data_IF_235095902045
#
_entry.id   IF_235095902045
#
_cell.length_a   1.000
_cell.length_b   1.000
_cell.length_c   1.000
_cell.angle_alpha   90.00
_cell.angle_beta   90.00
_cell.angle_gamma   90.00
#
_symmetry.space_group_name_H-M   'P 1'
#
loop_
_entity.id
_entity.type
_entity.pdbx_description
1 polymer ?
#
# COMPACT_ATOMS: atom_id res chain seq x y z
N UNK A 1 -2.76 21.14 -2.96
CA UNK A 1 -2.92 22.84 -3.29
C UNK A 1 -2.65 22.84 -4.99
N UNK A 2 -3.26 23.38 -5.93
CA UNK A 2 -3.28 23.07 -7.58
C UNK A 2 -2.26 23.59 -8.23
N UNK A 3 -1.76 24.87 -7.82
CA UNK A 3 -0.75 25.98 -8.21
C UNK A 3 0.21 26.15 -6.98
N UNK A 4 1.35 26.58 -7.08
CA UNK A 4 2.58 26.85 -6.13
C UNK A 4 1.40 28.55 -5.55
N UNK A 5 1.46 28.84 -6.53
CA UNK A 5 0.75 30.58 -6.91
C UNK A 5 -0.19 30.48 -5.64
N UNK A 6 -0.95 29.43 -4.89
CA UNK A 6 -2.34 29.27 -4.01
C UNK A 6 -1.95 29.42 -2.80
N UNK A 7 -0.63 29.00 -2.19
CA UNK A 7 0.02 28.95 -1.37
C UNK A 7 -0.02 30.93 -0.91
N UNK A 8 -0.72 30.56 0.72
CA UNK A 8 -0.55 32.04 1.16
C UNK A 8 0.66 32.41 1.84
N UNK A 9 0.79 33.90 1.30
CA UNK A 9 2.43 34.53 2.22
C UNK A 9 2.41 34.07 3.68
N UNK A 10 3.58 33.53 3.86
CA UNK A 10 3.76 33.12 4.90
C UNK A 10 3.21 31.88 5.59
N UNK A 11 2.70 30.64 4.54
CA UNK A 11 2.41 29.40 4.32
C UNK A 11 3.75 28.82 3.59
N UNK A 12 3.70 27.30 3.49
CA UNK A 12 4.70 26.88 2.78
C UNK A 12 3.75 24.73 2.93
N UNK A 13 4.06 24.46 1.62
CA UNK A 13 2.57 23.24 1.48
C UNK A 13 4.35 22.41 1.53
N UNK A 14 3.80 21.38 2.41
CA UNK A 14 4.92 20.52 3.05
C UNK A 14 4.31 18.99 2.10
N UNK A 15 4.40 18.52 0.98
CA UNK A 15 4.04 17.24 0.49
C UNK A 15 4.59 15.92 1.25
N UNK A 16 4.48 15.55 2.44
CA UNK A 16 4.87 14.83 3.29
C UNK A 16 3.32 14.50 3.83
N UNK A 17 3.29 13.06 4.47
CA UNK A 17 2.28 12.21 4.49
C UNK A 17 1.57 12.00 6.32
N UNK A 18 0.52 12.27 6.32
CA UNK A 18 0.30 12.39 8.04
C UNK A 18 0.09 13.46 8.52
N UNK A 19 0.56 14.61 7.90
CA UNK A 19 1.02 15.98 8.61
C UNK A 19 -0.37 16.45 10.06
N UNK A 20 -1.54 16.34 9.14
CA UNK A 20 -2.50 16.73 10.27
C UNK A 20 -2.89 15.83 11.84
N UNK A 21 -1.82 14.18 11.70
CA UNK A 21 -1.68 13.59 12.95
C UNK A 21 -0.37 14.18 13.91
N UNK A 22 0.48 14.43 12.67
CA UNK A 22 1.85 15.55 13.08
C UNK A 22 1.32 16.67 13.97
N UNK A 23 0.99 17.75 13.11
CA UNK A 23 0.02 18.64 14.06
C UNK A 23 -0.66 18.46 15.35
N UNK A 24 -1.34 17.60 15.58
CA UNK A 24 -2.08 17.65 16.83
C UNK A 24 -1.18 17.02 18.23
N UNK A 25 0.40 16.07 17.53
CA UNK A 25 0.95 15.70 18.24
C UNK A 25 1.67 16.66 19.19
N UNK A 26 2.38 17.79 18.17
CA UNK A 26 3.16 18.96 18.21
C UNK A 26 2.14 20.13 19.46
N UNK A 27 1.24 19.58 19.72
CA UNK A 27 0.94 21.13 20.73
C UNK A 27 -0.50 21.23 20.24
N UNK A 28 -0.89 20.84 18.88
CA UNK A 28 -2.50 21.61 17.95
C UNK A 28 -1.71 22.79 16.87
N UNK A 29 -0.58 22.70 16.28
CA UNK A 29 -0.35 23.61 15.84
C UNK A 29 -1.04 23.56 14.47
N UNK A 30 -1.06 25.27 13.63
CA UNK A 30 -1.74 25.47 12.52
C UNK A 30 -1.49 24.45 11.03
N UNK A 31 -2.39 23.44 10.92
CA UNK A 31 -2.03 22.73 9.51
C UNK A 31 -3.04 22.23 9.13
N UNK A 32 -3.41 22.60 7.78
CA UNK A 32 -4.82 22.39 6.68
C UNK A 32 -3.84 21.26 5.57
N UNK A 33 -4.84 20.21 5.19
CA UNK A 33 -4.38 19.14 3.99
C UNK A 33 -5.13 19.89 2.64
N UNK A 34 -3.34 19.70 1.80
CA UNK A 34 -3.78 19.99 0.58
C UNK A 34 -4.17 19.43 -0.23
N UNK A 35 -5.52 19.78 -0.75
CA UNK A 35 -6.51 19.48 -1.63
C UNK A 35 -5.66 19.60 -3.53
N UNK A 36 -4.64 18.65 -4.24
CA UNK A 36 -4.44 18.70 -5.29
C UNK A 36 -4.74 18.27 -6.40
N UNK A 37 -5.88 17.88 -6.38
CA UNK A 37 -6.80 17.51 -7.58
C UNK A 37 -8.30 16.91 -7.17
N UNK A 38 -8.94 16.41 -8.01
CA UNK A 38 -10.18 15.32 -7.50
C UNK A 38 -9.96 14.09 -8.57
N UNK A 39 -10.06 12.80 -8.17
CA UNK A 39 -9.77 11.82 -8.78
C UNK A 39 -11.75 11.12 -8.98
N UNK A 40 -11.41 10.89 -9.83
CA UNK A 40 -13.45 10.13 -10.62
C UNK A 40 -13.37 9.20 -10.59
N UNK A 41 -13.17 8.34 -9.79
CA UNK A 41 -13.56 7.31 -9.65
C UNK A 41 -14.68 6.55 -9.54
N UNK A 42 -15.15 5.42 -9.94
CA UNK A 42 -16.48 4.44 -9.24
C UNK A 42 -17.61 5.36 -9.51
N UNK A 43 -17.22 6.45 -10.74
CA UNK A 43 -18.74 7.22 -11.04
C UNK A 43 -19.31 8.37 -9.74
N UNK A 44 -18.41 8.64 -8.88
CA UNK A 44 -18.18 9.83 -8.05
C UNK A 44 -16.77 11.20 -8.03
N UNK A 45 -16.59 11.87 -7.21
CA UNK A 45 -15.44 12.36 -7.46
C UNK A 45 -14.88 12.60 -5.71
N UNK A 46 -13.38 12.41 -6.09
CA UNK A 46 -12.80 12.17 -4.27
C UNK A 46 -11.60 13.32 -4.51
N UNK A 47 -11.32 14.06 -3.03
CA UNK A 47 -10.34 15.31 -3.54
C UNK A 47 -9.02 14.17 -3.38
N UNK A 48 -7.71 14.48 -4.23
CA UNK A 48 -6.98 14.07 -3.91
C UNK A 48 -6.04 14.69 -3.15
N UNK A 49 -5.76 14.58 -2.14
CA UNK A 49 -5.02 15.18 -0.66
C UNK A 49 -3.20 14.57 -0.68
N UNK A 50 -2.86 15.97 -1.15
CA UNK A 50 -0.97 15.90 -1.28
C UNK A 50 -0.65 16.59 -0.57
N UNK A 51 0.30 15.94 0.87
CA UNK A 51 0.47 16.63 1.92
C UNK A 51 -0.30 17.72 3.21
N UNK A 52 0.25 19.09 3.18
CA UNK A 52 -0.50 20.43 4.07
C UNK A 52 -0.04 21.07 3.95
N UNK A 53 -0.70 22.21 4.13
CA UNK A 53 -0.63 23.55 4.39
C UNK A 53 0.41 24.39 5.72
N UNK A 54 1.41 24.36 6.13
CA UNK A 54 2.11 24.90 7.32
C UNK A 54 2.11 25.98 7.21
N UNK A 55 2.12 26.94 8.36
CA UNK A 55 2.92 27.77 9.05
C UNK A 55 5.06 28.00 8.88
N UNK A 56 5.17 28.81 8.01
CA UNK A 56 6.51 29.02 7.65
C UNK A 56 7.74 28.83 8.71
N UNK A 57 7.39 28.99 9.87
CA UNK A 57 8.49 29.19 10.80
C UNK A 57 8.14 27.35 11.89
N UNK A 58 6.62 27.28 11.89
CA UNK A 58 6.79 25.71 12.06
C UNK A 58 7.14 24.10 11.58
N UNK A 59 7.37 24.39 9.84
CA UNK A 59 7.95 24.02 9.09
C UNK A 59 8.71 23.14 9.45
N UNK A 60 9.86 23.42 9.98
CA UNK A 60 11.01 22.39 10.49
C UNK A 60 10.92 21.65 11.68
N UNK A 61 9.69 21.76 12.31
CA UNK A 61 9.21 21.11 14.08
C UNK A 61 8.74 20.05 13.21
N UNK A 62 7.60 20.40 11.72
CA UNK A 62 6.81 19.06 11.21
C UNK A 62 7.80 17.89 10.12
N UNK A 63 8.67 18.60 9.75
CA UNK A 63 9.75 17.62 8.75
C UNK A 63 10.39 16.89 10.24
N UNK A 64 10.99 17.72 11.07
CA UNK A 64 11.80 16.52 11.97
C UNK A 64 11.17 15.95 12.74
N UNK A 65 9.45 15.80 13.21
CA UNK A 65 8.97 14.96 14.02
C UNK A 65 8.74 13.57 12.79
N UNK A 66 8.13 14.12 11.80
CA UNK A 66 7.76 13.78 10.33
C UNK A 66 8.85 12.69 10.01
N UNK A 67 10.13 12.92 10.44
CA UNK A 67 11.17 11.75 10.29
C UNK A 67 11.56 10.73 11.34
N UNK A 68 11.39 11.07 12.49
CA UNK A 68 11.18 10.61 13.65
C UNK A 68 9.65 9.23 13.61
N UNK A 69 8.76 9.46 13.18
CA UNK A 69 7.55 8.94 13.14
C UNK A 69 7.81 8.04 12.28
N UNK A 70 8.21 8.29 11.11
CA UNK A 70 8.80 7.31 9.59
C UNK A 70 9.28 6.24 9.78
N UNK A 71 11.20 6.49 10.67
CA UNK A 71 11.81 5.32 11.03
C UNK A 71 11.29 4.77 12.39
N UNK A 72 10.16 4.96 13.12
CA UNK A 72 9.59 3.66 13.60
C UNK A 72 8.20 3.01 13.07
N UNK A 73 8.14 3.48 11.88
CA UNK A 73 7.19 2.78 10.96
C UNK A 73 7.79 1.62 9.96
N UNK A 74 9.12 1.86 9.50
CA UNK A 74 10.02 1.11 8.80
C UNK A 74 10.48 0.08 9.60
N UNK A 75 10.51 0.29 11.33
CA UNK A 75 11.18 -0.72 11.85
C UNK A 75 9.83 -1.60 12.50
N UNK A 76 8.28 -0.91 12.41
CA UNK A 76 7.27 -2.12 12.66
C UNK A 76 7.00 -3.04 11.20
N UNK A 77 7.17 -2.24 9.89
CA UNK A 77 6.77 -2.57 9.27
C UNK A 77 7.60 -3.91 8.39
N UNK A 78 8.76 -3.63 8.91
CA UNK A 78 10.02 -4.65 8.81
C UNK A 78 9.65 -5.99 9.68
N UNK A 79 9.22 -6.01 10.76
CA UNK A 79 8.83 -7.23 11.87
C UNK A 79 7.62 -7.24 11.10
N UNK A 80 6.78 -7.07 10.71
CA UNK A 80 5.82 -7.72 10.18
C UNK A 80 5.53 -8.35 8.84
N UNK A 81 6.57 -8.14 8.07
CA UNK A 81 6.94 -8.28 6.56
C UNK A 81 7.62 -9.59 6.38
N UNK A 82 8.86 -9.89 7.99
CA UNK A 82 8.92 -10.77 8.42
C UNK A 82 8.25 -12.09 8.64
N UNK A 83 7.02 -12.16 9.45
CA UNK A 83 6.21 -12.73 10.00
C UNK A 83 5.31 -13.47 8.63
N UNK A 84 4.81 -12.35 7.92
CA UNK A 84 3.74 -12.63 6.41
C UNK A 84 4.71 -13.91 5.46
N UNK A 85 6.43 -13.60 5.27
CA UNK A 85 7.56 -14.19 4.53
C UNK A 85 7.39 -15.54 4.92
N UNK A 86 7.24 -15.69 5.89
CA UNK A 86 7.47 -17.39 7.01
C UNK A 86 6.17 -18.11 6.65
N UNK A 87 5.18 -17.32 7.12
CA UNK A 87 3.60 -17.48 6.59
C UNK A 87 3.91 -18.04 5.17
N UNK A 88 4.03 -17.68 3.88
CA UNK A 88 4.07 -17.81 2.62
C UNK A 88 5.17 -18.72 2.22
N UNK A 89 5.47 -19.25 2.94
CA UNK A 89 6.85 -20.45 2.77
C UNK A 89 6.70 -22.17 3.35
N UNK A 90 5.66 -21.90 4.14
CA UNK A 90 5.40 -22.66 4.65
C UNK A 90 3.86 -23.61 4.30
N UNK A 91 3.21 -22.43 3.66
CA UNK A 91 1.91 -22.98 3.01
C UNK A 91 2.05 -22.79 1.69
N UNK A 92 3.47 -22.80 1.05
CA UNK A 92 3.27 -23.13 -0.76
C UNK A 92 4.26 -24.96 -0.81
N UNK A 93 4.41 -25.06 0.25
CA UNK A 93 4.61 -26.80 0.62
C UNK A 93 3.85 -27.86 0.59
N UNK A 94 2.41 -27.37 0.40
CA UNK A 94 0.87 -27.55 0.88
C UNK A 94 -0.18 -27.79 -0.54
N UNK A 95 -0.05 -27.24 -1.42
CA UNK A 95 -1.19 -26.80 -1.78
C UNK A 95 -0.92 -27.43 -3.57
N UNK A 96 -0.86 -28.74 -3.01
CA UNK A 96 -0.59 -29.62 -4.81
C UNK A 96 -1.56 -30.41 -4.25
N UNK A 97 -2.58 -30.69 -3.32
CA UNK A 97 -3.04 -31.90 -2.88
C UNK A 97 -4.55 -31.58 -2.48
N UNK A 98 -5.56 -31.08 -3.60
CA UNK A 98 -6.99 -30.81 -3.02
C UNK A 98 -7.55 -30.51 -5.06
N UNK A 99 -7.90 -31.19 -5.34
CA UNK A 99 -9.02 -31.17 -6.83
C UNK A 99 -10.35 -31.22 -6.32
N UNK A 100 -11.09 -30.48 -6.24
CA UNK A 100 -12.33 -29.90 -6.10
C UNK A 100 -13.75 -31.05 -6.97
N UNK A 101 -13.99 -31.80 -6.67
CA UNK A 101 -14.51 -33.04 -7.47
C UNK A 101 -15.84 -32.77 -7.82
N UNK A 102 -16.52 -33.15 -8.85
CA UNK A 102 -17.89 -33.19 -9.33
C UNK A 102 -18.13 -34.25 -10.88
N UNK A 103 -17.59 -35.19 -10.62
CA UNK A 103 -18.21 -35.76 -11.14
C UNK A 103 -17.36 -37.73 -11.00
N UNK A 104 -17.56 -38.40 -9.77
CA UNK A 104 -17.39 -39.86 -10.10
C UNK A 104 -16.39 -40.13 -10.83
N UNK A 105 -15.30 -40.94 -10.07
CA UNK A 105 -14.98 -41.93 -10.10
C UNK A 105 -13.60 -42.33 -11.33
N UNK A 106 -13.14 -41.74 -12.17
CA UNK A 106 -11.88 -41.83 -13.08
C UNK A 106 -10.39 -41.44 -12.66
N UNK A 107 -10.04 -43.11 -12.33
CA UNK A 107 -8.64 -42.83 -11.94
C UNK A 107 -7.71 -42.36 -13.59
N UNK A 108 -7.00 -41.07 -13.62
CA UNK A 108 -6.42 -40.82 -14.63
C UNK A 108 -5.15 -41.47 -15.69
N UNK A 109 -5.96 -42.49 -16.54
CA UNK A 109 -4.74 -42.80 -17.17
C UNK A 109 -3.61 -42.62 -17.87
N UNK A 110 -2.85 -41.95 -17.71
CA UNK A 110 -1.85 -41.41 -18.19
C UNK A 110 -1.26 -42.20 -19.55
N UNK A 111 -1.44 -41.61 -20.36
CA UNK A 111 -0.89 -42.41 -21.49
C UNK A 111 0.84 -42.22 -22.03
N UNK A 112 1.39 -42.71 -21.94
CA UNK A 112 2.86 -42.98 -22.71
C UNK A 112 2.98 -42.94 -24.07
N UNK A 113 3.88 -41.82 -24.47
CA UNK A 113 3.99 -41.47 -25.34
C UNK A 113 4.36 -43.10 -26.72
N UNK A 114 4.57 -44.41 -25.75
CA UNK A 114 5.04 -45.17 -26.31
C UNK A 114 3.54 -45.83 -26.67
N UNK A 115 2.58 -45.70 -25.91
CA UNK A 115 1.32 -46.36 -26.00
C UNK A 115 0.12 -45.84 -26.99
N UNK A 116 0.73 -44.44 -27.55
CA UNK A 116 0.38 -43.50 -28.57
C UNK A 116 1.13 -44.21 -30.13
N UNK A 117 1.86 -44.79 -29.91
CA UNK A 117 2.89 -44.88 -31.34
C UNK A 117 2.40 -46.41 -31.00
N UNK A 118 1.67 -47.11 -30.21
CA UNK A 118 1.16 -48.62 -30.46
C UNK A 118 -0.32 -48.16 -31.19
N UNK A 119 -0.69 -47.21 -31.36
CA UNK A 119 -2.49 -46.78 -32.13
C UNK A 119 -2.40 -47.08 -33.57
N UNK A 120 -1.17 -47.00 -34.09
CA UNK A 120 -1.40 -46.33 -35.50
C UNK A 120 -0.87 -47.95 -36.46
N UNK A 121 -1.24 -48.44 -36.12
CA UNK A 121 -1.13 -50.04 -36.40
C UNK A 121 -2.66 -50.38 -37.58
#
# INVERSE_FOLDING_TARGET
MFQPSMCPIGAVHLRLSGLPSIARRLGGLECVPAVVGFDFSSGGSFPVIDGAVVLKQDADKFVKEWKRLEATKEERENKTKGKKKKETKDEAGEANQAVIDRTVKAQRQVFTHDDLMQLKR
#
